data_IF_736834291916
#
_entry.id   IF_736834291916
#
_cell.length_a   1.000
_cell.length_b   1.000
_cell.length_c   1.000
_cell.angle_alpha   90.00
_cell.angle_beta   90.00
_cell.angle_gamma   90.00
#
_symmetry.space_group_name_H-M   'P 1'
#
loop_
_entity.id
_entity.type
_entity.pdbx_description
1 polymer ?
#
# COMPACT_ATOMS: atom_id res chain seq x y z
N UNK A 1 -45.59 -29.68 -17.36
CA UNK A 1 -45.40 -28.39 -17.12
C UNK A 1 -43.67 -28.27 -17.88
N UNK A 2 -43.98 -26.98 -18.13
CA UNK A 2 -42.87 -26.36 -18.98
C UNK A 2 -41.18 -26.98 -18.46
N UNK A 3 -40.06 -26.92 -19.06
CA UNK A 3 -38.96 -27.12 -18.63
C UNK A 3 -38.60 -25.38 -18.56
N UNK A 4 -37.68 -24.63 -18.25
CA UNK A 4 -37.34 -23.21 -17.99
C UNK A 4 -35.63 -23.88 -18.41
N UNK A 5 -35.47 -24.08 -19.40
CA UNK A 5 -33.92 -23.46 -19.47
C UNK A 5 -33.41 -22.27 -19.77
N UNK A 6 -32.39 -22.17 -18.68
CA UNK A 6 -32.20 -20.22 -19.02
C UNK A 6 -31.09 -20.77 -19.69
N UNK A 7 -31.28 -19.95 -21.22
CA UNK A 7 -30.59 -19.84 -22.33
C UNK A 7 -29.07 -19.00 -21.94
N UNK A 8 -27.85 -19.18 -21.48
CA UNK A 8 -26.97 -18.39 -21.32
C UNK A 8 -26.71 -18.35 -22.80
N UNK A 9 -26.76 -17.32 -23.17
CA UNK A 9 -26.39 -16.93 -24.72
C UNK A 9 -24.92 -16.59 -24.75
N UNK A 10 -24.05 -18.08 -25.85
CA UNK A 10 -22.39 -17.57 -25.82
C UNK A 10 -21.91 -16.43 -26.30
N UNK A 11 -20.86 -15.42 -25.57
CA UNK A 11 -20.40 -14.58 -25.62
C UNK A 11 -19.56 -14.58 -27.04
N UNK A 12 -19.57 -13.27 -27.62
CA UNK A 12 -19.43 -12.95 -29.16
C UNK A 12 -18.19 -13.09 -28.92
N UNK A 13 -17.45 -14.05 -30.87
CA UNK A 13 -16.49 -14.99 -30.91
C UNK A 13 -15.29 -13.79 -30.66
N UNK A 14 -15.23 -12.15 -30.41
CA UNK A 14 -14.14 -11.36 -30.55
C UNK A 14 -13.63 -10.77 -29.48
N UNK A 15 -13.67 -11.69 -28.08
CA UNK A 15 -13.09 -10.93 -27.05
C UNK A 15 -11.97 -11.75 -27.31
N UNK A 16 -11.09 -11.16 -27.32
CA UNK A 16 -9.44 -11.47 -26.78
C UNK A 16 -9.36 -11.41 -25.34
N UNK A 17 -10.29 -12.73 -24.92
CA UNK A 17 -9.96 -13.19 -23.50
C UNK A 17 -9.01 -13.30 -22.95
N UNK A 18 -8.37 -12.43 -22.54
CA UNK A 18 -6.78 -13.23 -21.82
C UNK A 18 -7.44 -14.02 -20.82
N UNK A 19 -6.74 -14.87 -20.46
CA UNK A 19 -7.28 -16.17 -19.61
C UNK A 19 -7.37 -15.43 -18.23
N UNK A 20 -8.58 -15.97 -17.51
CA UNK A 20 -8.01 -15.84 -16.08
C UNK A 20 -7.57 -16.11 -14.85
N UNK A 21 -6.83 -15.05 -14.40
CA UNK A 21 -6.04 -14.65 -13.35
C UNK A 21 -6.85 -15.27 -11.91
N UNK A 22 -5.93 -15.92 -11.12
CA UNK A 22 -5.94 -15.57 -9.46
C UNK A 22 -5.04 -14.60 -8.76
N UNK A 23 -5.98 -13.87 -8.10
CA UNK A 23 -5.86 -12.79 -7.18
C UNK A 23 -4.74 -13.53 -6.06
N UNK A 24 -3.80 -12.85 -6.08
CA UNK A 24 -2.54 -13.52 -4.96
C UNK A 24 -3.00 -12.34 -3.38
N UNK A 25 -3.81 -11.50 -3.27
CA UNK A 25 -4.87 -11.02 -2.63
C UNK A 25 -5.87 -11.91 -1.52
N UNK A 26 -7.04 -12.48 -2.28
CA UNK A 26 -8.07 -12.95 -2.16
C UNK A 26 -8.52 -14.21 -2.86
N UNK A 27 -7.76 -14.59 -3.82
CA UNK A 27 -7.72 -15.92 -3.88
C UNK A 27 -9.12 -16.19 -4.68
N UNK A 28 -9.33 -15.33 -5.37
CA UNK A 28 -10.51 -15.12 -6.48
C UNK A 28 -10.07 -15.06 -8.13
N UNK A 29 -10.92 -15.75 -9.05
CA UNK A 29 -10.86 -15.37 -10.18
C UNK A 29 -10.66 -14.21 -10.75
N UNK A 30 -10.11 -13.29 -11.72
CA UNK A 30 -10.73 -12.04 -12.19
C UNK A 30 -9.95 -11.91 -13.74
N UNK A 31 -10.99 -11.55 -14.43
CA UNK A 31 -10.23 -11.39 -15.92
C UNK A 31 -8.91 -11.22 -16.15
N UNK A 32 -8.26 -11.80 -16.68
CA UNK A 32 -6.90 -11.66 -17.37
C UNK A 32 -6.78 -10.19 -17.76
N UNK A 33 -5.71 -9.62 -16.99
CA UNK A 33 -5.04 -8.15 -17.42
C UNK A 33 -3.77 -8.17 -17.99
N UNK A 34 -3.85 -7.09 -19.07
CA UNK A 34 -2.34 -7.22 -19.53
C UNK A 34 -1.24 -6.49 -18.58
N UNK A 35 -0.13 -7.37 -18.04
CA UNK A 35 0.54 -6.30 -17.24
C UNK A 35 2.12 -6.62 -17.47
N UNK A 36 3.47 -5.44 -17.30
CA UNK A 36 4.40 -5.66 -17.96
C UNK A 36 5.23 -6.67 -17.37
N UNK A 37 5.46 -7.57 -17.83
CA UNK A 37 6.95 -8.59 -17.87
C UNK A 37 7.82 -8.85 -16.51
N UNK A 38 7.52 -7.17 -15.84
CA UNK A 38 8.95 -7.26 -15.55
C UNK A 38 8.83 -7.42 -14.14
N UNK A 39 7.79 -7.75 -13.37
CA UNK A 39 7.70 -7.86 -11.92
C UNK A 39 7.19 -8.94 -11.56
N UNK A 40 8.22 -9.80 -10.88
CA UNK A 40 7.53 -11.28 -9.94
C UNK A 40 5.78 -10.97 -9.50
N UNK A 41 5.06 -12.08 -10.59
CA UNK A 41 3.64 -11.45 -10.84
C UNK A 41 2.80 -11.46 -9.38
N UNK A 42 2.49 -10.67 -8.97
CA UNK A 42 1.96 -11.20 -7.52
C UNK A 42 0.32 -10.39 -8.24
N UNK A 43 -0.70 -11.05 -9.27
CA UNK A 43 -1.77 -10.67 -9.80
C UNK A 43 -2.72 -10.41 -8.28
N UNK A 44 -3.21 -8.82 -8.74
CA UNK A 44 -4.13 -9.13 -8.10
C UNK A 44 -5.61 -7.98 -8.38
N UNK A 45 -6.73 -8.65 -8.15
CA UNK A 45 -7.64 -8.15 -8.77
C UNK A 45 -8.01 -6.55 -8.71
N UNK A 46 -8.90 -5.85 -9.20
CA UNK A 46 -9.43 -4.29 -9.30
C UNK A 46 -9.73 -3.91 -7.62
N UNK A 47 -10.32 -4.97 -6.87
CA UNK A 47 -10.56 -4.35 -5.33
C UNK A 47 -9.30 -4.65 -4.77
N UNK A 48 -8.34 -5.65 -4.38
CA UNK A 48 -7.55 -5.73 -4.01
C UNK A 48 -6.08 -4.84 -4.34
N UNK A 49 -6.30 -4.44 -5.81
CA UNK A 49 -5.36 -3.29 -5.65
C UNK A 49 -5.28 -1.92 -5.66
N UNK A 50 -6.83 -1.57 -5.34
CA UNK A 50 -6.96 -0.26 -4.69
C UNK A 50 -7.45 -0.49 -3.45
N UNK A 51 -7.54 -1.48 -2.54
CA UNK A 51 -7.52 -1.35 -1.42
C UNK A 51 -5.76 -1.01 -0.60
N UNK A 52 -4.77 -2.05 -1.86
CA UNK A 52 -3.51 -1.84 -1.51
C UNK A 52 -2.58 -0.56 -2.03
N UNK A 53 -3.76 0.43 -2.89
CA UNK A 53 -3.44 1.55 -3.11
C UNK A 53 -3.91 2.82 -1.80
N UNK A 54 -4.90 2.06 -1.34
CA UNK A 54 -5.78 3.34 -0.58
C UNK A 54 -4.46 2.79 0.45
N UNK A 55 -4.30 1.58 1.08
CA UNK A 55 -3.14 1.56 2.40
C UNK A 55 -1.86 2.07 1.85
N UNK A 56 -1.15 2.19 0.83
CA UNK A 56 -0.31 2.82 0.58
C UNK A 56 -0.12 4.40 0.58
N UNK A 57 -1.45 5.08 0.44
CA UNK A 57 -1.86 6.51 0.48
C UNK A 57 -1.84 6.58 2.51
N UNK A 58 -2.49 6.13 2.57
CA UNK A 58 -2.42 5.89 4.01
C UNK A 58 -0.92 5.84 5.13
N UNK A 59 -0.28 4.80 4.80
CA UNK A 59 1.20 4.61 5.09
C UNK A 59 1.78 6.05 5.00
N UNK A 60 1.99 6.54 3.67
CA UNK A 60 2.67 7.76 3.05
C UNK A 60 2.18 8.55 3.96
N UNK A 61 0.99 8.90 4.06
CA UNK A 61 0.62 10.25 5.30
C UNK A 61 1.57 10.11 6.67
N UNK A 62 1.38 8.79 7.07
CA UNK A 62 1.47 8.16 8.58
C UNK A 62 3.52 8.27 8.22
N UNK A 63 3.81 8.50 7.72
CA UNK A 63 5.18 8.39 7.87
C UNK A 63 5.94 9.47 7.72
N UNK A 64 5.22 10.69 7.07
CA UNK A 64 5.42 11.93 7.07
C UNK A 64 4.88 12.83 8.53
N UNK A 65 3.72 12.55 8.65
CA UNK A 65 3.52 12.89 9.89
C UNK A 65 3.22 12.22 11.37
N UNK A 66 3.36 10.97 11.04
CA UNK A 66 3.48 10.21 12.23
C UNK A 66 1.95 9.71 12.54
N UNK A 67 2.05 8.98 13.57
CA UNK A 67 0.41 7.83 13.69
C UNK A 67 -0.77 8.94 14.77
N UNK A 68 0.62 9.62 15.54
CA UNK A 68 -0.10 10.27 16.63
C UNK A 68 -0.79 9.91 17.92
N UNK A 69 -0.59 8.61 17.92
CA UNK A 69 -1.21 7.63 19.29
C UNK A 69 0.23 6.79 19.60
N UNK A 70 0.99 6.34 19.13
CA UNK A 70 2.05 5.74 19.96
C UNK A 70 2.98 6.63 20.64
N UNK A 71 3.86 5.97 21.52
CA UNK A 71 4.65 6.64 22.78
C UNK A 71 5.52 7.63 21.90
N UNK A 72 6.19 7.36 20.76
CA UNK A 72 7.10 8.18 20.19
C UNK A 72 6.00 9.17 19.84
N UNK A 73 5.30 9.49 19.29
CA UNK A 73 4.37 11.04 18.75
C UNK A 73 4.23 11.41 19.82
N UNK A 74 4.10 10.92 21.17
CA UNK A 74 3.99 11.91 22.50
C UNK A 74 4.84 12.55 22.99
N UNK A 75 6.30 12.56 22.43
CA UNK A 75 7.26 12.52 23.11
C UNK A 75 7.52 14.10 22.18
N UNK A 76 7.53 15.12 23.17
CA UNK A 76 7.15 16.67 22.39
C UNK A 76 8.96 17.12 21.73
N UNK A 77 9.71 16.63 22.50
CA UNK A 77 11.23 16.77 22.61
C UNK A 77 12.54 15.87 22.37
N UNK A 78 13.63 16.46 21.79
CA UNK A 78 14.57 15.25 21.17
C UNK A 78 15.02 15.06 22.47
N UNK A 79 15.45 13.55 22.97
CA UNK A 79 16.24 13.56 24.26
C UNK A 79 17.65 13.85 24.68
N UNK A 80 18.14 14.51 23.69
CA UNK A 80 19.15 14.94 23.87
C UNK A 80 20.89 13.98 23.72
N UNK A 81 20.09 12.67 24.16
CA UNK A 81 21.44 11.78 24.24
C UNK A 81 21.37 10.90 23.33
N UNK A 82 20.55 10.56 22.68
CA UNK A 82 20.58 8.90 21.91
C UNK A 82 21.63 9.32 20.81
N UNK A 83 22.37 8.28 20.27
CA UNK A 83 23.21 8.25 18.96
C UNK A 83 22.25 9.26 17.69
N UNK A 84 21.36 8.94 17.56
CA UNK A 84 21.01 10.45 16.61
C UNK A 84 20.94 11.68 16.89
N UNK A 85 20.62 11.90 18.38
CA UNK A 85 20.89 13.01 19.21
C UNK A 85 22.08 13.73 19.19
N UNK A 86 23.19 12.27 19.35
CA UNK A 86 24.61 13.64 19.52
C UNK A 86 25.09 13.47 17.94
N UNK A 87 24.85 13.22 17.32
CA UNK A 87 25.33 13.62 15.51
C UNK A 87 24.03 14.47 15.04
N UNK A 88 23.58 15.30 15.77
CA UNK A 88 22.97 17.01 15.59
C UNK A 88 23.27 17.55 16.39
N UNK A 89 24.33 18.35 16.59
CA UNK A 89 24.24 19.62 17.45
C UNK A 89 23.22 20.17 17.64
N UNK A 90 23.17 20.83 18.44
CA UNK A 90 21.75 21.35 18.89
C UNK A 90 21.31 22.76 18.61
N UNK A 91 22.37 23.29 17.69
CA UNK A 91 22.45 24.58 17.09
C UNK A 91 21.95 25.27 16.51
N UNK A 92 20.09 24.97 15.87
CA UNK A 92 19.59 25.31 14.83
C UNK A 92 18.31 25.36 14.80
N UNK A 93 17.63 26.37 14.98
CA UNK A 93 15.99 26.01 15.18
C UNK A 93 15.51 24.84 14.13
N UNK A 94 14.33 24.12 14.66
CA UNK A 94 13.61 23.23 13.91
C UNK A 94 13.50 23.53 12.54
N UNK A 95 14.58 22.62 11.80
CA UNK A 95 14.42 23.02 10.28
C UNK A 95 14.14 21.58 9.67
N UNK A 96 13.53 21.55 8.73
CA UNK A 96 13.78 20.53 7.66
C UNK A 96 14.73 19.17 7.19
N UNK A 97 15.90 20.00 7.45
CA UNK A 97 17.14 19.54 6.78
C UNK A 97 17.67 18.56 8.17
N UNK A 98 17.55 18.19 9.25
CA UNK A 98 17.81 17.36 10.55
C UNK A 98 17.61 16.15 9.30
N UNK A 99 18.75 14.83 9.71
CA UNK A 99 19.12 14.05 8.81
C UNK A 99 18.68 12.89 9.62
N UNK A 100 18.32 12.97 10.87
CA UNK A 100 17.91 11.73 11.96
C UNK A 100 17.60 12.20 13.15
N UNK A 101 16.23 11.74 13.03
CA UNK A 101 14.81 11.89 14.03
C UNK A 101 15.87 11.06 15.74
N UNK A 102 15.22 12.05 16.41
CA UNK A 102 15.59 11.29 17.85
C UNK A 102 15.23 9.26 17.73
N UNK A 103 15.91 8.96 18.45
CA UNK A 103 15.74 7.74 18.13
C UNK A 103 14.30 7.71 18.97
N UNK A 104 13.96 7.73 20.13
CA UNK A 104 12.69 7.72 20.99
C UNK A 104 11.24 8.11 20.44
N UNK A 105 11.43 9.49 19.34
CA UNK A 105 10.37 9.73 18.16
C UNK A 105 10.22 9.43 17.45
N UNK A 106 11.07 7.79 16.89
CA UNK A 106 10.90 7.17 15.59
C UNK A 106 9.66 6.61 15.50
#
# INVERSE_FOLDING_TARGET
SLAGGVGVSPPPPNTLSLPPSLCAGCQSLFPGVSLPPQRRCRWLCPDCRAQRRDFNREQRFYKRVGCGSCQACRIPEDCGICSACARSPSRGPPGPAWPHKCLLRR
#
